data_IF_052863394482
#
_entry.id   IF_052863394482
#
_cell.length_a   1.000
_cell.length_b   1.000
_cell.length_c   1.000
_cell.angle_alpha   90.00
_cell.angle_beta   90.00
_cell.angle_gamma   90.00
#
_symmetry.space_group_name_H-M   'P 1'
#
loop_
_entity.id
_entity.type
_entity.pdbx_description
1 polymer ?
#
# COMPACT_ATOMS: atom_id res chain seq x y z
N UNK A 1 -33.58 -33.68 10.52
CA UNK A 1 -33.59 -32.24 11.36
C UNK A 1 -32.42 -31.50 11.61
N UNK A 2 -31.46 -32.23 11.95
CA UNK A 2 -30.05 -31.79 11.89
C UNK A 2 -29.64 -30.54 11.30
N UNK A 3 -29.94 -30.85 9.72
CA UNK A 3 -29.38 -30.12 9.39
C UNK A 3 -30.50 -28.96 8.91
N UNK A 4 -31.41 -28.98 9.10
CA UNK A 4 -32.66 -27.94 9.10
C UNK A 4 -31.68 -26.91 10.38
N UNK A 5 -31.52 -27.35 11.66
CA UNK A 5 -31.34 -26.64 12.58
C UNK A 5 -30.07 -26.02 12.49
N UNK A 6 -29.29 -27.13 11.78
CA UNK A 6 -27.96 -26.32 10.91
C UNK A 6 -27.85 -25.18 10.52
N UNK A 7 -28.73 -24.89 9.42
CA UNK A 7 -28.93 -23.97 8.21
C UNK A 7 -29.56 -22.27 9.50
N UNK A 8 -30.39 -23.02 9.96
CA UNK A 8 -31.19 -22.00 10.67
C UNK A 8 -30.06 -21.35 11.73
N UNK A 9 -29.48 -22.09 12.62
CA UNK A 9 -28.14 -21.45 13.30
C UNK A 9 -27.53 -20.58 12.77
N UNK A 10 -26.86 -21.10 11.87
CA UNK A 10 -25.55 -20.52 10.51
C UNK A 10 -26.63 -18.83 10.60
N UNK A 11 -27.59 -19.16 9.97
CA UNK A 11 -28.62 -17.67 9.55
C UNK A 11 -28.53 -16.16 10.95
N UNK A 12 -28.81 -17.28 11.80
CA UNK A 12 -28.92 -16.53 13.32
C UNK A 12 -27.55 -16.05 13.17
N UNK A 13 -26.37 -16.58 13.88
CA UNK A 13 -25.10 -16.69 13.89
C UNK A 13 -24.78 -15.63 12.72
N UNK A 14 -24.85 -15.54 11.43
CA UNK A 14 -24.00 -14.31 10.93
C UNK A 14 -24.94 -13.30 11.16
N UNK A 15 -26.01 -13.41 11.31
CA UNK A 15 -26.86 -11.90 11.41
C UNK A 15 -26.11 -11.22 12.59
N UNK A 16 -26.05 -12.23 13.81
CA UNK A 16 -25.52 -12.25 15.20
C UNK A 16 -24.13 -11.49 15.53
N UNK A 17 -23.12 -12.22 14.38
CA UNK A 17 -21.80 -11.88 14.06
C UNK A 17 -21.97 -10.73 12.90
N UNK A 18 -22.63 -10.30 12.54
CA UNK A 18 -22.71 -8.71 11.74
C UNK A 18 -23.11 -7.68 12.31
N UNK A 19 -23.89 -7.88 13.31
CA UNK A 19 -24.21 -6.95 14.24
C UNK A 19 -23.07 -6.37 15.76
N UNK A 20 -22.03 -7.74 15.91
CA UNK A 20 -21.29 -7.21 16.79
C UNK A 20 -20.04 -7.90 16.23
N UNK A 21 -19.51 -7.47 15.30
CA UNK A 21 -18.26 -7.62 14.83
C UNK A 21 -17.59 -6.42 14.70
N UNK A 22 -16.68 -5.69 14.80
CA UNK A 22 -16.01 -4.55 15.23
C UNK A 22 -15.63 -4.47 13.42
N UNK A 23 -15.44 -5.41 12.97
CA UNK A 23 -14.79 -5.63 11.44
C UNK A 23 -15.45 -4.72 10.28
N UNK A 24 -15.45 -3.40 10.25
CA UNK A 24 -16.49 -2.73 9.24
C UNK A 24 -15.48 -1.82 8.65
N UNK A 25 -15.74 -1.53 7.68
CA UNK A 25 -15.11 0.02 6.93
C UNK A 25 -14.69 0.62 7.31
N UNK A 26 -13.23 1.15 7.32
CA UNK A 26 -12.64 2.52 7.72
C UNK A 26 -13.35 3.32 7.53
N UNK A 27 -13.48 4.40 8.28
CA UNK A 27 -14.28 5.88 8.08
C UNK A 27 -13.80 5.95 6.46
N UNK A 28 -14.64 6.75 5.27
CA UNK A 28 -13.89 6.99 4.30
C UNK A 28 -13.46 8.32 4.28
N UNK A 29 -12.35 8.47 3.90
CA UNK A 29 -11.63 10.26 3.46
C UNK A 29 -11.58 10.64 2.22
N UNK A 30 -12.26 10.17 1.12
CA UNK A 30 -12.36 10.87 -0.23
C UNK A 30 -13.69 11.12 -0.50
N UNK A 31 -13.55 11.45 -1.86
CA UNK A 31 -14.80 11.74 -2.93
C UNK A 31 -15.60 9.80 -2.91
N UNK A 32 -15.01 9.00 -3.00
CA UNK A 32 -15.90 7.78 -2.94
C UNK A 32 -17.06 7.10 -2.39
N UNK A 33 -17.55 7.76 -1.84
CA UNK A 33 -18.51 7.25 -1.07
C UNK A 33 -19.97 6.16 -1.83
N UNK A 34 -19.76 6.56 -3.07
CA UNK A 34 -20.52 5.52 -4.02
C UNK A 34 -19.47 4.37 -4.04
N UNK A 35 -18.51 4.05 -3.60
CA UNK A 35 -17.57 2.39 -3.52
C UNK A 35 -18.55 2.01 -2.19
N UNK A 36 -18.85 2.60 -1.62
CA UNK A 36 -18.96 1.89 0.16
C UNK A 36 -20.64 1.92 -0.57
N UNK A 37 -21.66 2.70 -0.73
CA UNK A 37 -22.78 2.51 -0.86
C UNK A 37 -23.20 1.30 -2.20
N UNK A 38 -22.11 0.76 -3.19
CA UNK A 38 -21.96 -0.23 -3.87
C UNK A 38 -22.17 -1.43 -3.13
N UNK A 39 -20.90 -1.28 -2.17
CA UNK A 39 -20.73 -2.39 -1.46
C UNK A 39 -21.84 -3.07 -0.13
N UNK A 40 -21.88 -1.80 0.04
CA UNK A 40 -23.35 -1.81 0.97
C UNK A 40 -24.17 -2.40 0.45
N UNK A 41 -25.36 -1.95 -0.66
CA UNK A 41 -25.91 -2.36 -1.47
C UNK A 41 -25.74 -3.96 -2.06
N UNK A 42 -24.43 -4.15 -2.48
CA UNK A 42 -24.28 -5.99 -2.85
C UNK A 42 -23.87 -6.54 -1.35
N UNK A 43 -23.70 -6.26 -0.23
CA UNK A 43 -24.15 -6.93 1.15
C UNK A 43 -25.50 -7.05 1.64
N UNK A 44 -26.42 -5.77 1.46
CA UNK A 44 -27.73 -5.97 1.36
C UNK A 44 -29.00 -7.30 0.67
N UNK A 45 -28.53 -7.05 -0.57
CA UNK A 45 -28.81 -8.02 -1.63
C UNK A 45 -28.18 -9.76 -1.24
N UNK A 46 -26.67 -9.53 -1.19
CA UNK A 46 -26.68 -10.74 -0.54
C UNK A 46 -27.08 -11.74 0.70
N UNK A 47 -26.97 -10.65 1.91
CA UNK A 47 -27.64 -10.97 3.06
C UNK A 47 -28.71 -11.79 3.02
N UNK A 48 -29.65 -11.11 1.97
CA UNK A 48 -31.21 -11.51 1.63
C UNK A 48 -31.21 -12.37 0.97
N UNK A 49 -30.77 -12.50 0.30
CA UNK A 49 -30.67 -14.24 -0.28
C UNK A 49 -29.76 -15.14 0.48
N UNK A 50 -28.85 -14.86 1.02
CA UNK A 50 -28.58 -16.35 2.04
C UNK A 50 -29.27 -16.09 2.65
N UNK A 51 -30.30 -15.04 3.78
CA UNK A 51 -31.28 -15.63 4.34
C UNK A 51 -32.54 -16.37 3.60
N UNK A 52 -33.56 -15.91 2.81
CA UNK A 52 -33.75 -16.81 1.67
C UNK A 52 -33.81 -18.05 1.40
N UNK A 53 -32.52 -18.41 0.75
CA UNK A 53 -32.41 -19.31 0.39
C UNK A 53 -31.88 -20.80 1.49
N UNK A 54 -30.95 -19.86 2.61
CA UNK A 54 -31.05 -20.83 3.86
C UNK A 54 -32.57 -21.46 4.62
N UNK A 55 -33.05 -20.27 4.14
CA UNK A 55 -34.50 -20.81 5.38
C UNK A 55 -35.40 -21.63 4.29
N UNK A 56 -35.63 -21.29 3.41
CA UNK A 56 -35.79 -22.26 2.00
C UNK A 56 -35.81 -23.31 2.12
N UNK A 57 -34.39 -23.73 1.56
CA UNK A 57 -34.05 -25.23 2.28
C UNK A 57 -34.07 -26.02 3.53
N UNK A 58 -34.22 -24.86 4.90
CA UNK A 58 -34.19 -25.63 6.07
C UNK A 58 -36.19 -25.91 6.18
N UNK A 59 -36.70 -25.01 5.69
CA UNK A 59 -38.19 -25.34 5.61
C UNK A 59 -38.47 -26.70 4.87
N UNK A 60 -37.78 -26.50 3.40
CA UNK A 60 -37.86 -27.87 2.60
C UNK A 60 -37.86 -28.84 3.12
N UNK A 61 -36.50 -28.97 3.72
CA UNK A 61 -36.04 -30.37 4.88
C UNK A 61 -36.82 -30.91 5.82
N UNK A 62 -37.27 -29.60 6.47
CA UNK A 62 -38.52 -30.16 7.41
C UNK A 62 -39.83 -30.57 7.15
N UNK A 63 -40.27 -30.01 6.13
CA UNK A 63 -42.06 -29.80 5.30
C UNK A 63 -42.16 -31.24 4.93
N UNK A 64 -40.97 -31.40 3.43
CA UNK A 64 -40.61 -33.03 2.51
C UNK A 64 -39.61 -33.82 3.24
N UNK A 65 -39.63 -33.86 4.83
CA UNK A 65 -38.45 -35.06 5.28
C UNK A 65 -39.55 -36.11 4.73
N UNK A 66 -38.65 -37.64 4.52
CA UNK A 66 -38.99 -38.77 4.68
C UNK A 66 -40.18 -39.31 5.75
N UNK A 67 -41.60 -39.52 5.17
CA UNK A 67 -42.42 -40.21 6.39
C UNK A 67 -42.99 -41.77 5.45
N UNK A 68 -43.30 -42.31 6.38
CA UNK A 68 -43.66 -44.09 6.12
C UNK A 68 -45.33 -43.57 5.51
N UNK A 69 -45.88 -44.34 4.31
CA UNK A 69 -46.56 -44.55 3.72
C UNK A 69 -46.45 -43.28 2.57
N UNK A 70 -45.66 -42.12 2.48
CA UNK A 70 -45.47 -40.98 1.76
C UNK A 70 -44.75 -41.23 0.95
N UNK A 71 -45.58 -40.78 -1.05
CA UNK A 71 -44.88 -40.85 -2.31
C UNK A 71 -44.44 -39.28 -2.48
N UNK A 72 -43.62 -38.89 -2.72
CA UNK A 72 -42.96 -37.99 -3.15
C UNK A 72 -44.07 -37.61 -4.57
N UNK A 73 -44.14 -36.07 -5.03
CA UNK A 73 -45.05 -35.62 -5.91
C UNK A 73 -43.95 -35.93 -7.21
N UNK A 74 -44.23 -35.85 -8.35
CA UNK A 74 -43.35 -36.62 -9.42
C UNK A 74 -43.72 -35.18 -10.30
N UNK A 75 -42.92 -33.87 -9.93
CA UNK A 75 -42.72 -32.64 -10.65
C UNK A 75 -41.76 -32.68 -11.40
N UNK A 76 -40.90 -32.57 -12.68
CA UNK A 76 -40.10 -32.31 -13.44
C UNK A 76 -39.46 -31.08 -13.81
N UNK A 77 -40.85 -30.32 -13.97
CA UNK A 77 -40.42 -28.76 -14.37
C UNK A 77 -41.52 -27.80 -13.76
N UNK A 78 -41.40 -26.27 -13.68
CA UNK A 78 -42.38 -25.50 -13.96
C UNK A 78 -41.77 -24.40 -14.77
N UNK A 79 -42.14 -24.29 -16.07
CA UNK A 79 -42.00 -22.97 -17.26
C UNK A 79 -42.01 -21.77 -16.30
N UNK A 80 -43.04 -21.61 -15.63
CA UNK A 80 -43.97 -19.98 -15.04
C UNK A 80 -42.97 -19.59 -14.16
N UNK A 81 -42.43 -20.54 -13.22
CA UNK A 81 -41.64 -20.42 -11.91
C UNK A 81 -40.00 -19.86 -12.44
N UNK A 82 -39.52 -21.31 -13.80
CA UNK A 82 -37.94 -20.77 -14.26
C UNK A 82 -37.64 -19.33 -14.97
N UNK A 83 -38.88 -19.06 -16.05
CA UNK A 83 -39.36 -18.04 -16.32
C UNK A 83 -38.80 -16.80 -15.18
N UNK A 84 -39.36 -16.82 -14.32
CA UNK A 84 -39.51 -15.83 -12.99
C UNK A 84 -38.57 -15.70 -12.15
N UNK A 85 -37.81 -16.79 -12.04
CA UNK A 85 -36.51 -16.72 -11.53
C UNK A 85 -35.59 -16.39 -12.34
N UNK A 86 -35.48 -16.34 -13.62
CA UNK A 86 -34.52 -15.66 -14.53
C UNK A 86 -34.38 -14.66 -14.16
N UNK A 87 -35.82 -13.83 -14.96
CA UNK A 87 -36.22 -12.72 -14.76
C UNK A 87 -35.86 -11.57 -13.56
N UNK A 88 -36.07 -12.49 -12.36
CA UNK A 88 -35.42 -11.90 -11.30
C UNK A 88 -33.99 -12.20 -10.91
N UNK A 89 -33.59 -13.12 -11.28
CA UNK A 89 -31.46 -12.99 -10.93
C UNK A 89 -31.13 -11.91 -11.85
N UNK A 90 -31.78 -11.75 -13.14
CA UNK A 90 -31.52 -10.84 -14.36
C UNK A 90 -31.57 -9.60 -13.39
N UNK A 91 -32.20 -9.31 -12.88
CA UNK A 91 -32.71 -7.82 -12.67
C UNK A 91 -31.78 -7.43 -11.70
N UNK A 92 -31.85 -8.57 -10.59
CA UNK A 92 -30.61 -8.68 -9.43
C UNK A 92 -29.24 -8.11 -9.74
N UNK A 93 -29.18 -9.09 -10.63
CA UNK A 93 -27.26 -8.78 -11.25
C UNK A 93 -27.55 -7.46 -12.08
N UNK A 94 -28.37 -7.20 -12.65
CA UNK A 94 -28.17 -5.64 -13.35
C UNK A 94 -27.97 -4.51 -12.32
N UNK A 95 -28.88 -4.54 -11.25
CA UNK A 95 -29.25 -3.73 -10.13
C UNK A 95 -27.72 -3.60 -9.38
N UNK A 96 -26.79 -4.99 -8.98
CA UNK A 96 -25.73 -4.93 -8.48
C UNK A 96 -24.49 -4.49 -9.15
N UNK A 97 -24.49 -4.76 -10.54
CA UNK A 97 -24.09 -4.14 -11.45
C UNK A 97 -23.38 -2.70 -12.07
N UNK A 98 -24.99 -2.32 -12.60
CA UNK A 98 -25.10 -0.69 -12.85
C UNK A 98 -24.61 0.28 -12.36
N UNK A 99 -24.14 0.62 -11.01
CA UNK A 99 -23.73 1.07 -10.29
C UNK A 99 -22.29 1.34 -10.34
N UNK A 100 -21.50 -0.22 -10.33
CA UNK A 100 -20.65 -0.24 -10.16
C UNK A 100 -19.81 0.19 -11.53
N UNK A 101 -20.55 0.32 -12.56
CA UNK A 101 -20.42 0.86 -13.80
C UNK A 101 -19.84 2.20 -14.09
N UNK A 102 -20.81 2.76 -13.38
CA UNK A 102 -20.80 4.07 -13.33
C UNK A 102 -19.62 4.37 -12.39
N UNK A 103 -19.16 4.74 -11.43
CA UNK A 103 -18.44 4.43 -10.20
C UNK A 103 -16.90 4.03 -11.30
N UNK A 104 -17.23 3.01 -12.08
CA UNK A 104 -15.94 2.72 -12.90
C UNK A 104 -15.61 3.99 -13.67
N UNK A 105 -16.36 4.15 -14.17
CA UNK A 105 -16.46 5.59 -15.76
C UNK A 105 -15.83 6.70 -14.89
N UNK A 106 -16.37 6.99 -13.93
CA UNK A 106 -15.43 8.00 -12.99
C UNK A 106 -14.47 7.78 -12.62
N UNK A 107 -13.91 7.03 -11.98
CA UNK A 107 -12.69 6.52 -11.88
C UNK A 107 -11.37 6.70 -12.68
N UNK A 108 -11.48 6.01 -13.99
CA UNK A 108 -10.78 5.93 -15.04
C UNK A 108 -10.88 7.20 -16.31
N UNK A 109 -11.57 8.54 -15.11
CA UNK A 109 -11.75 10.10 -16.02
C UNK A 109 -11.09 11.21 -15.03
N UNK A 110 -9.99 11.13 -14.61
CA UNK A 110 -9.49 12.30 -13.65
C UNK A 110 -9.80 13.70 -13.96
N UNK A 111 -10.33 14.20 -13.16
CA UNK A 111 -10.72 15.63 -13.72
C UNK A 111 -9.68 16.59 -13.95
N UNK A 112 -9.88 17.47 -14.89
CA UNK A 112 -8.91 18.09 -15.86
C UNK A 112 -7.61 19.63 -15.31
N UNK A 113 -8.72 19.79 -13.90
CA UNK A 113 -7.60 20.55 -12.72
C UNK A 113 -7.27 19.81 -11.64
N UNK A 114 -7.16 18.30 -11.60
CA UNK A 114 -6.38 17.56 -10.79
C UNK A 114 -4.67 17.44 -10.71
N UNK A 115 -4.54 18.07 -9.29
CA UNK A 115 -2.65 18.43 -8.98
C UNK A 115 -2.23 16.84 -9.49
N UNK A 116 -0.58 16.59 -9.96
CA UNK A 116 -0.17 15.36 -9.91
C UNK A 116 0.63 15.19 -9.20
N UNK A 117 1.10 14.37 -8.26
CA UNK A 117 2.32 13.42 -8.22
C UNK A 117 2.42 11.94 -8.74
N UNK A 118 3.93 11.64 -8.89
CA UNK A 118 4.22 10.68 -9.02
C UNK A 118 4.87 9.75 -7.45
N UNK A 119 4.42 8.41 -7.37
CA UNK A 119 4.89 7.23 -6.67
C UNK A 119 5.86 6.28 -7.57
N UNK A 120 6.72 5.97 -6.74
CA UNK A 120 7.84 4.88 -7.56
C UNK A 120 7.83 3.71 -6.29
N UNK A 121 7.30 2.71 -6.52
CA UNK A 121 7.61 1.39 -5.56
C UNK A 121 9.02 0.65 -6.34
N UNK A 122 9.48 0.00 -5.12
CA UNK A 122 10.39 -0.58 -4.95
C UNK A 122 10.54 -1.08 -3.96
N UNK A 123 11.31 -2.75 -4.03
CA UNK A 123 11.54 -3.40 -2.52
C UNK A 123 12.16 -2.82 -1.61
N UNK A 124 11.84 -2.58 -0.62
CA UNK A 124 10.73 -2.50 -0.14
C UNK A 124 10.35 -1.10 0.51
N UNK A 125 10.38 -0.07 -0.51
CA UNK A 125 10.30 1.66 -0.18
C UNK A 125 9.22 2.16 -1.27
N UNK A 126 8.83 3.66 -0.68
CA UNK A 126 8.31 4.49 -1.70
C UNK A 126 8.86 5.68 -2.27
N UNK A 127 9.16 6.09 -2.85
CA UNK A 127 9.43 7.51 -3.30
C UNK A 127 8.48 8.67 -3.99
N UNK A 128 8.26 9.60 -3.78
CA UNK A 128 7.32 10.48 -4.44
C UNK A 128 8.55 11.95 -4.98
N UNK A 129 7.70 12.38 -6.14
CA UNK A 129 8.27 13.16 -6.83
C UNK A 129 6.55 13.98 -7.37
N UNK A 130 6.62 15.03 -7.18
CA UNK A 130 5.68 16.56 -7.90
C UNK A 130 6.31 16.90 -8.74
N UNK A 131 5.54 17.52 -9.96
CA UNK A 131 5.87 18.21 -10.49
C UNK A 131 6.56 19.74 -10.54
N UNK A 132 7.15 20.45 -10.74
CA UNK A 132 7.62 21.82 -10.12
C UNK A 132 7.05 23.38 -10.94
N UNK A 133 7.59 24.17 -10.87
CA UNK A 133 6.50 25.31 -10.98
C UNK A 133 6.19 25.22 -12.36
N UNK A 134 6.68 24.45 -13.65
CA UNK A 134 5.92 24.35 -14.60
C UNK A 134 4.80 23.40 -14.45
N UNK A 135 4.28 23.02 -13.57
CA UNK A 135 3.53 21.90 -13.36
C UNK A 135 3.62 20.52 -14.55
N UNK A 136 4.65 19.98 -14.62
CA UNK A 136 5.03 19.07 -15.55
C UNK A 136 5.97 18.01 -14.81
N UNK A 137 5.97 16.80 -14.98
CA UNK A 137 6.47 16.02 -14.63
C UNK A 137 8.00 15.82 -15.35
N UNK A 138 9.19 15.77 -15.62
CA UNK A 138 10.30 15.09 -16.42
C UNK A 138 10.14 14.07 -16.70
N UNK A 139 10.60 13.65 -17.93
CA UNK A 139 10.67 12.33 -18.73
C UNK A 139 11.21 11.16 -17.86
N UNK A 140 11.16 10.22 -18.00
CA UNK A 140 12.36 9.18 -16.79
C UNK A 140 12.55 8.21 -17.43
N UNK A 141 13.97 7.35 -17.86
CA UNK A 141 14.48 6.23 -17.92
C UNK A 141 14.96 5.48 -17.45
N UNK A 142 14.73 3.94 -17.34
CA UNK A 142 15.56 3.15 -16.14
C UNK A 142 17.08 3.02 -16.54
N UNK A 143 17.75 3.64 -17.54
CA UNK A 143 18.86 4.07 -17.89
C UNK A 143 19.77 5.35 -16.83
N UNK A 144 18.75 5.93 -16.55
CA UNK A 144 19.35 7.18 -15.58
C UNK A 144 18.90 6.83 -13.85
N UNK A 145 18.86 5.71 -13.94
CA UNK A 145 18.22 5.49 -12.63
C UNK A 145 19.88 5.00 -11.98
N UNK A 146 20.38 5.80 -10.46
CA UNK A 146 21.33 5.35 -10.15
C UNK A 146 21.11 5.89 -8.44
N UNK A 147 22.06 6.04 -7.52
CA UNK A 147 21.96 6.46 -6.24
C UNK A 147 21.68 7.89 -5.71
N UNK A 148 22.11 8.78 -7.11
CA UNK A 148 21.53 10.15 -6.79
C UNK A 148 20.69 10.69 -7.89
N UNK A 149 19.95 9.74 -8.70
CA UNK A 149 18.62 9.64 -9.25
C UNK A 149 17.94 8.47 -9.21
N UNK A 150 16.83 7.97 -7.91
CA UNK A 150 16.83 6.68 -7.85
C UNK A 150 15.72 7.01 -9.15
N UNK A 151 14.46 8.12 -9.06
CA UNK A 151 13.68 7.77 -10.12
C UNK A 151 14.12 8.08 -11.76
N UNK A 152 14.79 7.87 -11.81
CA UNK A 152 15.52 8.03 -13.03
C UNK A 152 14.97 8.94 -14.55
N UNK A 153 15.40 10.18 -14.05
CA UNK A 153 14.63 11.94 -14.53
C UNK A 153 16.13 12.16 -15.46
N UNK A 154 15.71 11.80 -17.02
CA UNK A 154 16.58 12.32 -17.85
C UNK A 154 17.25 13.95 -17.35
N UNK A 155 18.32 13.79 -17.02
CA UNK A 155 19.21 15.22 -17.22
C UNK A 155 19.23 16.19 -18.01
N UNK A 156 19.27 15.55 -19.31
CA UNK A 156 18.35 16.35 -20.70
C UNK A 156 17.15 17.13 -20.92
N UNK A 157 16.30 16.87 -20.00
CA UNK A 157 14.88 17.40 -19.77
C UNK A 157 14.35 18.15 -19.42
N UNK A 158 14.63 19.62 -19.67
CA UNK A 158 13.79 20.95 -18.95
C UNK A 158 13.02 20.35 -17.76
N UNK A 159 12.01 20.21 -18.04
CA UNK A 159 10.96 19.86 -17.63
C UNK A 159 10.81 18.87 -15.94
N UNK A 160 12.11 18.38 -15.79
CA UNK A 160 12.36 17.55 -14.81
C UNK A 160 13.78 18.25 -13.49
N UNK A 161 14.20 19.38 -14.11
CA UNK A 161 15.00 19.97 -13.36
C UNK A 161 14.35 20.82 -12.24
N UNK A 162 12.84 20.88 -12.49
CA UNK A 162 12.10 21.53 -11.35
C UNK A 162 11.44 20.26 -10.49
N UNK A 163 11.23 19.18 -11.09
CA UNK A 163 10.92 18.20 -10.57
C UNK A 163 10.78 18.55 -8.81
N UNK A 164 10.05 18.69 -8.18
CA UNK A 164 10.07 18.21 -6.80
C UNK A 164 10.31 17.07 -5.62
N UNK A 165 11.78 16.48 -5.65
CA UNK A 165 11.63 15.08 -4.68
C UNK A 165 11.29 15.37 -3.25
N UNK A 166 10.56 14.20 -3.28
CA UNK A 166 10.05 14.36 -1.53
C UNK A 166 10.97 13.88 -0.84
N UNK A 167 12.26 14.15 0.20
CA UNK A 167 13.07 14.18 1.14
C UNK A 167 11.91 13.70 2.22
N UNK A 168 11.52 12.35 2.16
CA UNK A 168 11.55 11.49 3.43
C UNK A 168 10.37 10.08 2.74
N UNK A 169 9.57 9.67 3.83
CA UNK A 169 8.88 8.54 3.42
C UNK A 169 7.13 8.64 3.34
N UNK A 170 6.94 10.08 3.53
CA UNK A 170 5.43 10.06 3.43
C UNK A 170 5.20 11.88 2.72
N UNK A 171 4.22 11.65 1.80
CA UNK A 171 3.72 12.32 0.86
C UNK A 171 2.53 13.09 1.37
N UNK A 172 2.96 14.39 0.61
CA UNK A 172 1.40 15.64 1.67
C UNK A 172 0.46 15.88 0.24
N UNK A 173 -0.68 16.00 0.50
CA UNK A 173 -1.66 16.53 -0.56
C UNK A 173 -2.78 17.58 0.35
N UNK A 174 -3.39 18.67 -0.63
CA UNK A 174 -3.91 19.40 0.12
C UNK A 174 -5.60 18.84 0.70
N UNK A 175 -6.17 19.29 1.21
CA UNK A 175 -7.78 18.72 1.75
C UNK A 175 -8.91 19.80 0.20
N UNK A 176 -9.54 18.67 -0.22
CA UNK A 176 -10.67 19.46 -1.43
C UNK A 176 -9.99 19.56 -2.35
N UNK A 177 -8.69 19.04 -2.55
CA UNK A 177 -8.06 19.38 -3.61
C UNK A 177 -8.11 17.62 -4.61
N UNK A 178 -8.65 17.88 -6.13
CA UNK A 178 -8.33 17.22 -6.83
C UNK A 178 -7.01 16.50 -6.84
N UNK A 179 -6.35 15.01 -6.44
CA UNK A 179 -5.40 14.83 -6.92
C UNK A 179 -5.51 13.35 -7.77
N UNK A 180 -4.22 13.52 -8.63
CA UNK A 180 -4.21 12.48 -9.84
C UNK A 180 -3.02 11.84 -9.16
N UNK A 181 -2.86 10.62 -8.89
CA UNK A 181 -1.29 9.88 -8.43
C UNK A 181 -1.13 8.87 -9.81
N UNK A 182 0.28 9.00 -10.34
CA UNK A 182 0.72 8.44 -10.88
C UNK A 182 1.74 7.31 -10.26
N UNK A 183 1.97 6.08 -11.12
CA UNK A 183 2.61 4.89 -10.33
C UNK A 183 3.11 4.38 -10.94
N UNK A 184 5.00 4.18 -10.72
CA UNK A 184 5.48 3.08 -11.14
C UNK A 184 6.40 2.40 -10.48
N UNK A 185 6.71 1.26 -11.18
CA UNK A 185 7.78 0.23 -10.18
C UNK A 185 8.92 -0.14 -10.75
N UNK A 186 10.04 0.29 -10.14
CA UNK A 186 11.38 0.23 -10.55
C UNK A 186 11.95 -1.41 -10.51
N UNK A 187 10.89 -2.08 -9.83
CA UNK A 187 11.51 -3.85 -9.58
C UNK A 187 10.38 -4.85 -10.07
N UNK A 188 9.40 -5.40 -9.46
CA UNK A 188 8.72 -5.97 -9.04
C UNK A 188 7.60 -5.50 -9.19
N UNK A 189 6.23 -6.33 -8.86
CA UNK A 189 4.61 -5.54 -8.89
C UNK A 189 3.94 -5.14 -7.46
N UNK A 190 3.67 -3.85 -7.76
CA UNK A 190 3.39 -3.34 -6.15
C UNK A 190 2.20 -2.83 -6.29
N UNK A 191 1.58 -2.85 -5.54
CA UNK A 191 0.28 -1.55 -5.13
C UNK A 191 0.00 -0.72 -3.99
N UNK A 192 0.07 0.45 -4.72
CA UNK A 192 -0.10 1.77 -3.29
C UNK A 192 -1.49 1.92 -3.04
N UNK A 193 -1.94 1.82 -1.99
CA UNK A 193 -3.15 1.72 -1.46
C UNK A 193 -2.71 2.67 0.27
N UNK A 194 -4.30 3.42 0.18
CA UNK A 194 -4.89 4.12 1.45
C UNK A 194 -6.22 3.26 1.49
N UNK A 195 -6.41 2.59 2.95
CA UNK A 195 -7.70 1.96 2.72
C UNK A 195 -9.02 3.13 2.84
N UNK A 196 -8.67 4.38 3.46
CA UNK A 196 -9.89 5.25 3.42
C UNK A 196 -9.89 5.50 2.40
N UNK A 197 -9.17 5.78 1.23
CA UNK A 197 -9.54 6.63 -0.08
C UNK A 197 -10.21 5.97 -1.07
N UNK A 198 -10.31 4.56 -0.68
CA UNK A 198 -11.07 3.48 -1.61
C UNK A 198 -10.68 3.23 -2.54
N UNK A 199 -9.32 4.18 -3.07
CA UNK A 199 -8.69 4.05 -4.46
C UNK A 199 -7.08 3.16 -4.49
N UNK A 200 -6.75 2.10 -5.13
CA UNK A 200 -5.77 1.25 -5.39
C UNK A 200 -5.79 0.83 -6.55
N UNK A 201 -4.26 0.99 -7.10
CA UNK A 201 -3.65 0.56 -8.06
C UNK A 201 -2.26 -0.16 -8.20
N UNK A 202 -2.21 -1.31 -9.21
CA UNK A 202 -0.94 -2.46 -9.43
C UNK A 202 -0.54 -1.16 -9.93
N UNK A 203 1.47 -0.98 -9.83
CA UNK A 203 1.93 -0.27 -10.14
C UNK A 203 2.89 -1.49 -10.75
N UNK A 204 2.79 -1.64 -12.12
CA UNK A 204 3.86 -2.42 -12.80
C UNK A 204 4.90 -1.98 -13.95
N UNK A 205 5.90 -2.93 -13.39
CA UNK A 205 7.30 -2.32 -13.98
C UNK A 205 6.94 -2.28 -15.71
N UNK A 206 7.70 -1.21 -16.38
CA UNK A 206 7.48 -0.71 -17.55
C UNK A 206 6.69 0.10 -17.75
N UNK A 207 5.32 -0.05 -17.05
CA UNK A 207 4.14 1.03 -17.21
C UNK A 207 3.59 2.46 -15.96
N UNK A 208 3.20 2.98 -16.84
CA UNK A 208 2.84 4.23 -15.87
C UNK A 208 1.28 3.62 -15.30
N UNK A 209 0.56 3.87 -14.35
CA UNK A 209 -0.25 3.21 -13.85
C UNK A 209 -1.07 4.46 -13.48
N UNK A 210 -2.54 4.94 -12.98
CA UNK A 210 -2.55 6.02 -12.21
C UNK A 210 -3.83 6.03 -11.90
N UNK A 211 -4.35 6.56 -10.39
CA UNK A 211 -5.94 6.57 -10.33
C UNK A 211 -5.56 8.12 -9.72
N UNK A 212 -7.30 8.50 -9.51
CA UNK A 212 -7.42 9.39 -8.83
C UNK A 212 -8.61 9.61 -7.62
N UNK A 213 -8.22 10.98 -6.59
CA UNK A 213 -9.36 11.15 -5.97
C UNK A 213 -9.25 12.66 -5.47
N UNK A 214 -10.20 12.86 -4.65
CA UNK A 214 -10.17 14.19 -3.87
C UNK A 214 -10.62 13.80 -1.95
N UNK A 215 -9.27 13.95 -1.58
CA UNK A 215 -9.37 13.91 0.27
C UNK A 215 -10.20 14.85 0.28
N UNK A 216 -10.98 14.07 1.46
CA UNK A 216 -12.38 15.13 2.15
C UNK A 216 -12.09 15.02 3.81
N UNK A 217 -10.82 14.59 3.99
CA UNK A 217 -10.80 14.56 5.64
C UNK A 217 -8.90 14.75 6.01
N UNK A 218 -8.79 15.60 6.46
CA UNK A 218 -7.37 15.85 7.20
C UNK A 218 -7.09 15.44 8.18
N UNK A 219 -5.62 14.60 8.10
CA UNK A 219 -5.46 13.46 8.99
C UNK A 219 -3.71 12.98 8.30
N UNK A 220 -3.30 12.02 8.89
CA UNK A 220 -2.18 10.89 8.59
C UNK A 220 -2.70 9.39 8.22
N UNK A 221 -2.85 9.07 7.30
CA UNK A 221 -3.00 8.16 6.85
C UNK A 221 -2.19 6.76 5.97
N UNK A 222 -2.16 5.79 6.61
CA UNK A 222 -1.14 4.96 6.27
C UNK A 222 -1.40 4.15 4.85
N UNK A 223 -0.30 4.27 4.27
CA UNK A 223 0.21 3.76 2.97
C UNK A 223 0.15 1.88 3.12
N UNK A 224 -0.23 0.97 2.39
CA UNK A 224 0.45 -0.32 2.21
C UNK A 224 0.74 -1.08 1.11
N UNK A 225 1.67 -1.26 0.32
CA UNK A 225 1.85 -2.35 -0.30
C UNK A 225 0.44 -3.44 -0.42
N UNK A 226 -0.39 -3.67 -1.52
CA UNK A 226 -1.58 -4.54 -1.45
C UNK A 226 -1.09 -5.24 -2.46
N UNK A 227 0.20 -5.59 -3.23
CA UNK A 227 0.59 -6.88 -4.00
C UNK A 227 1.57 -7.25 -3.41
N UNK A 228 1.64 -8.92 -3.06
CA UNK A 228 2.86 -9.34 -2.91
C UNK A 228 4.00 -9.44 -3.30
N UNK A 229 5.01 -8.24 -2.84
CA UNK A 229 5.84 -8.11 -3.84
C UNK A 229 7.50 -8.55 -3.20
N UNK A 230 7.35 -9.40 -2.04
CA UNK A 230 8.59 -10.44 -1.39
C UNK A 230 8.88 -10.26 -0.53
N UNK A 231 9.67 -10.63 0.45
CA UNK A 231 9.73 -10.71 2.06
C UNK A 231 9.28 -10.10 2.99
N UNK A 232 10.10 -8.16 2.56
CA UNK A 232 9.60 -7.23 3.14
C UNK A 232 8.00 -6.46 2.77
N UNK A 233 7.14 -7.16 2.32
CA UNK A 233 6.11 -6.60 1.41
C UNK A 233 4.97 -6.20 2.90
N UNK A 234 5.01 -7.10 3.82
CA UNK A 234 4.25 -6.77 4.81
C UNK A 234 4.55 -5.40 5.69
N UNK A 235 5.80 -4.71 5.27
CA UNK A 235 6.38 -3.64 6.36
C UNK A 235 6.70 -2.65 5.16
N UNK A 236 6.49 -2.32 4.10
CA UNK A 236 6.41 -1.78 3.03
C UNK A 236 5.36 -0.58 2.95
N UNK A 237 5.53 0.11 4.55
CA UNK A 237 4.91 0.98 4.80
C UNK A 237 5.25 2.47 4.40
N UNK A 238 4.20 3.52 4.73
CA UNK A 238 4.43 4.91 3.96
C UNK A 238 2.66 5.63 4.52
N UNK A 239 3.21 7.05 4.67
CA UNK A 239 1.47 7.63 4.90
C UNK A 239 1.44 8.90 3.93
N UNK A 240 0.00 8.99 3.87
CA UNK A 240 -0.38 10.07 3.41
C UNK A 240 -1.16 10.97 3.78
N UNK A 241 -0.17 12.34 4.12
CA UNK A 241 -0.65 13.30 5.30
C UNK A 241 -1.45 14.52 4.45
N UNK A 242 -2.83 14.38 4.37
CA UNK A 242 -3.71 15.13 3.80
C UNK A 242 -3.91 16.52 5.17
N UNK A 243 -3.70 17.98 4.41
CA UNK A 243 -3.32 18.69 5.39
C UNK A 243 -4.56 20.30 4.71
N UNK A 244 -4.13 21.26 5.26
CA UNK A 244 -5.03 22.53 4.41
C UNK A 244 -3.90 23.44 3.88
N UNK A 245 -4.50 23.42 2.56
CA UNK A 245 -3.84 23.99 1.48
C UNK A 245 -2.31 25.31 2.12
N UNK A 246 -2.57 25.56 2.89
CA UNK A 246 -1.19 26.83 3.55
C UNK A 246 -0.40 25.58 4.22
N UNK A 247 -0.82 24.72 5.16
CA UNK A 247 0.37 23.87 5.37
C UNK A 247 0.76 22.89 4.58
N UNK A 248 0.36 22.36 3.83
CA UNK A 248 1.05 21.64 2.06
C UNK A 248 1.81 22.80 1.65
N UNK A 249 1.60 24.02 1.34
CA UNK A 249 2.37 24.94 0.76
C UNK A 249 3.62 25.20 1.44
N UNK A 250 3.63 25.05 2.43
CA UNK A 250 4.59 25.49 3.51
C UNK A 250 5.65 24.36 3.87
N UNK A 251 5.07 23.09 3.17
CA UNK A 251 5.70 21.58 3.52
C UNK A 251 6.13 21.46 2.40
N UNK A 252 5.68 21.62 0.75
CA UNK A 252 6.56 22.31 -0.53
C UNK A 252 7.52 22.70 -0.77
N UNK A 253 7.28 23.60 0.02
CA UNK A 253 8.28 24.80 0.05
C UNK A 253 9.99 24.54 0.37
N UNK A 254 10.00 23.07 1.34
CA UNK A 254 10.94 22.53 1.88
C UNK A 254 11.51 21.68 1.14
N UNK A 255 10.68 21.13 0.04
CA UNK A 255 11.48 19.68 -0.59
C UNK A 255 12.67 20.47 -1.46
N UNK A 256 13.63 19.74 -2.15
CA UNK A 256 14.80 20.08 -2.54
C UNK A 256 13.76 19.88 -4.13
N UNK A 257 14.17 20.37 -5.40
CA UNK A 257 14.24 20.14 -6.47
C UNK A 257 15.22 18.92 -7.42
N UNK A 258 15.18 18.22 -8.35
CA UNK A 258 16.21 17.58 -8.81
C UNK A 258 17.15 18.29 -9.16
N UNK A 259 17.49 19.34 -9.98
CA UNK A 259 18.73 20.57 -10.40
C UNK A 259 19.11 20.97 -8.88
N UNK A 260 18.49 21.12 -7.79
CA UNK A 260 18.36 21.43 -6.45
C UNK A 260 19.42 20.27 -5.59
N UNK A 261 18.89 18.84 -5.98
CA UNK A 261 19.52 17.66 -5.32
C UNK A 261 20.55 17.03 -5.61
N UNK A 262 21.11 17.78 -6.92
CA UNK A 262 21.93 17.48 -8.05
C UNK A 262 23.11 18.57 -8.29
N UNK A 263 23.33 19.87 -7.69
CA UNK A 263 24.26 20.75 -8.01
C UNK A 263 25.57 19.89 -7.12
N UNK A 264 26.10 19.02 -8.50
CA UNK A 264 27.51 18.89 -8.65
C UNK A 264 27.61 17.31 -8.25
N UNK A 265 28.44 16.77 -8.84
CA UNK A 265 29.37 15.35 -8.09
C UNK A 265 30.54 16.10 -7.88
N UNK A 266 29.70 16.56 -6.58
CA UNK A 266 30.80 17.56 -5.82
C UNK A 266 29.71 17.67 -4.74
N UNK A 267 30.62 17.60 -3.33
CA UNK A 267 30.13 18.05 -2.24
C UNK A 267 29.87 19.30 -1.59
N UNK A 268 28.52 19.60 -1.55
CA UNK A 268 28.38 20.92 -1.58
C UNK A 268 26.77 21.27 -1.31
N UNK A 269 26.47 20.70 -0.33
CA UNK A 269 25.23 21.89 0.57
C UNK A 269 25.51 21.80 2.47
N UNK A 270 25.17 22.39 3.20
CA UNK A 270 25.57 22.13 4.89
C UNK A 270 25.33 20.44 5.00
N UNK A 271 26.59 20.36 5.48
CA UNK A 271 27.13 18.78 5.73
C UNK A 271 26.02 18.26 7.01
N UNK A 272 25.16 17.99 7.01
CA UNK A 272 23.93 17.45 7.47
C UNK A 272 24.82 16.02 7.81
N UNK A 273 25.22 15.70 9.18
CA UNK A 273 25.88 14.62 9.40
C UNK A 273 24.96 13.12 9.26
N UNK A 274 25.32 12.42 8.47
CA UNK A 274 24.63 10.98 7.93
C UNK A 274 23.90 11.06 6.64
N UNK A 275 23.35 12.56 6.51
CA UNK A 275 22.37 12.15 5.39
C UNK A 275 23.10 11.88 3.94
N UNK A 276 24.22 11.80 3.39
CA UNK A 276 24.84 10.77 2.40
C UNK A 276 24.38 9.47 3.06
N UNK A 277 24.78 8.84 4.14
CA UNK A 277 24.31 7.35 4.30
C UNK A 277 23.22 7.09 4.40
N UNK A 278 22.01 8.46 4.80
CA UNK A 278 20.63 8.07 4.73
C UNK A 278 20.17 7.92 3.47
N UNK A 279 20.27 8.84 2.56
CA UNK A 279 20.07 8.25 0.83
C UNK A 279 20.75 6.86 -0.23
N UNK A 280 21.85 6.55 0.82
CA UNK A 280 22.78 5.23 0.33
C UNK A 280 21.53 4.57 0.91
N UNK A 281 21.46 4.70 2.32
CA UNK A 281 20.21 3.23 3.23
C UNK A 281 18.63 2.87 1.96
N UNK A 282 18.20 4.39 1.91
CA UNK A 282 17.37 4.20 0.92
C UNK A 282 17.04 4.07 -0.53
N UNK A 283 18.34 4.55 -1.49
CA UNK A 283 18.57 3.96 -2.52
C UNK A 283 19.21 2.35 -2.53
N UNK A 284 19.17 1.75 -1.57
CA UNK A 284 19.79 0.53 -1.40
C UNK A 284 19.02 -0.38 -0.96
N UNK A 285 17.61 0.03 -0.04
CA UNK A 285 16.17 -0.63 0.09
C UNK A 285 16.78 -1.22 1.86
N UNK A 286 18.10 -0.40 2.90
CA UNK A 286 18.27 -1.23 3.91
C UNK A 286 16.94 -0.63 5.01
N UNK A 287 16.37 0.31 4.94
CA UNK A 287 15.68 1.14 5.51
C UNK A 287 14.14 0.21 5.49
N UNK A 288 13.86 -0.47 4.44
CA UNK A 288 12.88 -1.79 4.42
C UNK A 288 12.96 -2.73 5.69
N UNK A 289 14.16 -3.29 6.04
CA UNK A 289 14.34 -3.72 6.92
C UNK A 289 14.74 -3.33 8.58
N UNK A 290 15.25 -2.49 8.08
CA UNK A 290 15.89 -1.59 9.34
C UNK A 290 15.10 -0.71 9.69
N UNK A 291 14.69 -0.28 10.75
CA UNK A 291 13.61 0.71 11.19
C UNK A 291 14.93 1.99 11.75
N UNK A 292 14.58 3.19 11.50
CA UNK A 292 15.50 4.40 12.98
C UNK A 292 14.95 4.57 13.86
N UNK A 293 13.47 4.87 14.01
CA UNK A 293 12.64 4.69 15.39
C UNK A 293 12.44 4.09 16.41
N UNK A 294 13.33 2.56 16.44
CA UNK A 294 13.36 1.37 17.54
C UNK A 294 11.95 0.68 17.33
N UNK A 295 11.18 0.85 16.04
CA UNK A 295 9.90 -0.02 15.86
C UNK A 295 10.33 -1.54 15.43
N UNK A 296 9.67 -2.71 15.87
CA UNK A 296 10.23 -3.92 15.48
C UNK A 296 9.85 -3.79 13.50
N UNK A 297 10.58 -4.61 13.07
CA UNK A 297 11.37 -5.01 11.77
C UNK A 297 11.47 -6.04 11.00
N UNK A 298 11.72 -5.95 10.02
CA UNK A 298 12.90 -7.55 9.54
C UNK A 298 13.82 -7.84 9.78
N UNK A 299 14.57 -6.63 10.14
CA UNK A 299 15.94 -6.83 10.87
C UNK A 299 16.19 -5.72 11.61
N UNK A 300 17.27 -5.77 12.41
CA UNK A 300 17.39 -4.95 13.81
C UNK A 300 17.50 -3.37 13.28
N UNK A 301 16.72 -2.69 14.53
CA UNK A 301 16.74 -1.58 14.49
C UNK A 301 18.29 -0.82 14.52
N UNK A 302 18.08 0.61 14.09
CA UNK A 302 19.59 0.69 13.99
C UNK A 302 19.74 2.34 15.00
N UNK A 303 18.53 2.05 15.73
CA UNK A 303 18.10 2.75 17.06
C UNK A 303 19.43 2.81 18.04
N UNK A 304 20.27 3.70 18.53
CA UNK A 304 21.04 3.85 19.87
C UNK A 304 21.73 2.42 19.10
N UNK A 305 22.45 1.36 18.26
CA UNK A 305 22.55 0.53 17.88
C UNK A 305 24.34 0.57 17.83
N UNK A 306 25.02 1.57 17.23
CA UNK A 306 26.43 1.58 17.47
C UNK A 306 26.92 2.25 18.88
N UNK A 307 27.97 0.87 18.99
CA UNK A 307 28.61 0.76 20.40
C UNK A 307 27.50 0.01 21.29
N UNK A 308 26.43 -0.31 20.63
CA UNK A 308 25.79 -1.47 21.38
C UNK A 308 26.43 -2.59 21.72
N UNK A 309 26.15 -3.70 23.16
CA UNK A 309 26.25 -4.64 22.75
C UNK A 309 25.11 -5.96 22.53
N UNK A 310 25.40 -6.52 21.47
CA UNK A 310 24.13 -7.72 20.93
C UNK A 310 24.37 -8.86 20.58
N UNK A 311 23.20 -9.35 20.80
CA UNK A 311 23.39 -11.16 21.45
C UNK A 311 23.49 -12.04 19.62
N UNK A 312 23.93 -12.63 19.55
CA UNK A 312 23.75 -13.96 18.16
C UNK A 312 23.18 -14.60 18.41
N UNK A 313 22.64 -15.33 17.37
CA UNK A 313 21.53 -16.23 17.51
C UNK A 313 23.04 -17.67 18.34
N UNK A 314 24.28 -17.95 17.71
CA UNK A 314 25.39 -18.77 18.88
C UNK A 314 25.20 -18.36 19.82
N UNK A 315 24.28 -17.54 20.63
CA UNK A 315 24.96 -17.51 21.79
C UNK A 315 26.19 -16.27 22.55
N UNK A 316 26.69 -16.26 21.74
CA UNK A 316 28.10 -15.27 22.15
C UNK A 316 26.94 -13.68 21.76
N UNK A 317 27.87 -12.34 22.36
CA UNK A 317 27.52 -10.99 22.41
C UNK A 317 28.94 -10.60 21.64
N UNK A 318 28.15 -9.89 20.60
CA UNK A 318 29.44 -8.39 20.50
C UNK A 318 28.91 -6.89 20.10
N UNK A 319 30.35 -6.52 20.19
CA UNK A 319 30.13 -5.04 20.29
C UNK A 319 29.53 -4.57 19.21
N UNK A 320 28.78 -3.54 18.50
CA UNK A 320 28.40 -3.08 17.31
C UNK A 320 29.32 -1.93 17.22
N UNK A 321 30.63 -1.90 16.73
CA UNK A 321 32.06 -1.35 16.32
C UNK A 321 31.60 -1.28 14.94
N UNK A 322 32.50 -0.57 14.25
CA UNK A 322 32.65 -0.16 12.61
C UNK A 322 33.07 -1.87 12.16
N UNK A 323 33.58 -2.40 12.32
CA UNK A 323 34.20 -3.89 11.69
C UNK A 323 32.98 -4.49 11.97
N UNK A 324 32.35 -4.89 12.59
CA UNK A 324 30.77 -5.62 13.11
C UNK A 324 29.93 -5.06 11.82
N UNK A 325 29.57 -3.53 11.43
CA UNK A 325 28.66 -2.97 10.59
C UNK A 325 29.29 -3.10 9.25
N UNK A 326 30.58 -3.27 9.08
CA UNK A 326 30.74 -3.74 7.84
C UNK A 326 30.90 -4.98 7.36
N UNK A 327 31.07 -5.98 8.25
CA UNK A 327 31.10 -7.42 8.07
C UNK A 327 29.88 -7.63 7.75
N UNK A 328 28.54 -6.90 8.33
CA UNK A 328 27.14 -7.25 8.77
C UNK A 328 26.92 -6.66 7.43
N UNK A 329 26.84 -5.78 6.70
CA UNK A 329 26.69 -5.12 5.35
C UNK A 329 27.57 -6.04 4.26
N UNK A 330 28.47 -6.55 4.12
CA UNK A 330 29.20 -7.24 3.46
C UNK A 330 28.90 -8.66 3.42
N UNK A 331 28.62 -9.46 4.61
CA UNK A 331 28.64 -10.76 4.43
C UNK A 331 27.92 -11.15 5.65
N UNK A 332 26.33 -10.38 5.75
CA UNK A 332 25.40 -10.43 7.16
C UNK A 332 24.92 -11.84 7.42
N UNK A 333 25.36 -12.56 6.34
CA UNK A 333 24.69 -14.63 7.18
C UNK A 333 26.23 -15.21 8.43
N UNK A 334 27.29 -14.10 8.55
CA UNK A 334 28.15 -14.59 9.62
C UNK A 334 28.01 -14.39 10.88
N UNK A 335 27.34 -12.94 10.92
CA UNK A 335 26.88 -12.98 12.76
C UNK A 335 25.07 -12.12 12.38
N UNK A 336 24.37 -13.16 12.39
CA UNK A 336 23.30 -13.34 13.07
C UNK A 336 22.66 -12.67 14.50
N UNK A 337 21.90 -11.36 14.63
CA UNK A 337 21.55 -10.46 15.76
C UNK A 337 20.30 -12.02 15.98
N UNK A 338 20.31 -12.13 17.83
CA UNK A 338 19.23 -12.89 17.89
C UNK A 338 17.99 -12.79 17.65
N UNK A 339 17.04 -13.26 17.66
CA UNK A 339 15.09 -13.07 16.90
C UNK A 339 15.45 -12.56 16.12
N UNK A 340 16.48 -12.27 15.03
CA UNK A 340 16.03 -11.90 13.45
C UNK A 340 16.09 -13.11 12.55
N UNK A 341 15.52 -13.75 11.25
CA UNK A 341 15.94 -14.27 10.37
C UNK A 341 16.93 -14.28 9.72
N UNK A 342 17.82 -15.28 8.88
CA UNK A 342 19.17 -15.05 8.40
C UNK A 342 18.59 -14.83 6.55
N UNK A 343 18.08 -13.50 6.49
CA UNK A 343 17.54 -12.92 5.27
C UNK A 343 18.06 -12.05 4.78
N UNK A 344 19.03 -11.15 5.50
CA UNK A 344 19.41 -10.08 5.05
C UNK A 344 20.34 -9.99 3.97
N UNK A 345 19.98 -9.64 2.84
CA UNK A 345 20.77 -9.69 0.97
C UNK A 345 22.34 -9.29 1.55
N UNK A 346 23.48 -9.99 1.10
CA UNK A 346 25.26 -9.01 1.09
C UNK A 346 24.28 -7.84 0.37
N UNK A 347 25.82 -6.35 0.42
CA UNK A 347 25.20 -5.30 -0.45
C UNK A 347 26.84 -5.06 -0.46
N UNK A 348 27.51 -5.16 -1.74
CA UNK A 348 28.91 -4.46 -2.10
C UNK A 348 28.63 -2.75 -1.92
N UNK A 349 28.70 -2.19 -1.29
CA UNK A 349 28.78 -0.94 -1.00
C UNK A 349 30.13 -0.32 -1.55
N UNK A 350 31.00 0.57 -2.09
CA UNK A 350 32.26 1.43 -1.89
C UNK A 350 32.55 1.60 -1.27
N UNK A 351 34.20 1.60 -1.15
CA UNK A 351 34.64 2.35 0.38
C UNK A 351 33.67 3.35 1.15
N UNK A 352 33.75 4.32 -0.32
CA UNK A 352 32.86 6.09 -0.02
C UNK A 352 31.48 5.74 0.50
N UNK A 353 30.56 5.30 0.09
CA UNK A 353 29.37 4.35 0.24
C UNK A 353 29.21 3.95 1.66
N UNK A 354 30.03 2.85 2.17
CA UNK A 354 30.40 2.65 3.96
C UNK A 354 30.91 3.29 4.89
N UNK A 355 31.59 4.24 4.48
CA UNK A 355 31.80 5.10 5.32
C UNK A 355 30.50 6.25 5.55
N UNK A 356 30.10 6.25 4.66
CA UNK A 356 28.91 7.27 4.64
C UNK A 356 27.80 6.55 4.98
N UNK A 357 27.95 5.33 5.07
CA UNK A 357 26.29 4.82 5.54
C UNK A 357 26.57 4.21 7.38
N UNK A 358 27.93 4.22 7.45
CA UNK A 358 28.43 4.24 9.09
C UNK A 358 28.35 5.10 9.61
N UNK A 359 28.35 6.10 9.11
CA UNK A 359 28.52 7.88 10.13
C UNK A 359 26.69 8.19 9.83
N UNK A 360 25.84 7.56 8.87
CA UNK A 360 24.61 8.23 9.15
C UNK A 360 24.07 7.43 10.61
N UNK A 361 24.32 5.56 10.23
CA UNK A 361 24.14 5.24 11.80
C UNK A 361 24.39 5.09 13.18
N UNK A 362 25.51 6.32 12.86
CA UNK A 362 26.20 6.68 14.03
C UNK A 362 25.42 7.95 14.75
N UNK A 363 24.12 8.87 13.59
CA UNK A 363 23.94 9.66 14.24
C UNK A 363 22.00 9.08 14.44
N UNK A 364 21.65 7.98 13.87
CA UNK A 364 20.49 7.28 14.57
C UNK A 364 20.80 7.01 16.11
N UNK A 365 20.03 8.00 16.91
CA UNK A 365 19.87 7.79 18.77
C UNK A 365 18.61 7.14 19.61
#
# INVERSE_FOLDING_TARGET
MALAISLILIVLGAIIFHWLSPWWLTPIASNWQAMDDALMITLVICAALFIIIHLFVAYAVVKFRHREGHRAAAESHNRKLEWWLIGATSLGIVAMLAPGLNVYAKLISPPANASVFEVMGKQWDWHFRLPGKDGKLGATDVRFINATNPFGINPQDPAGQDDVLVDGSEIHIPLDQPVKVLLRAQDVLHDFYVPQFRTRMNMVPGLVTQFWLTPTQTGRFEVLCAQLCGVGHSNMRSAVVVEEQAVYEAWLAKQPTFSGHGAVGGVGGPAEPGKQGRLIAQSKGCVACHSVDGAPGVGPSWKGLFGKQEALEGGTTVAVDEAYLKQSINDPKAKVVKGFPNIMPPNQLSDEEMAAMIDYIKTVR
#
